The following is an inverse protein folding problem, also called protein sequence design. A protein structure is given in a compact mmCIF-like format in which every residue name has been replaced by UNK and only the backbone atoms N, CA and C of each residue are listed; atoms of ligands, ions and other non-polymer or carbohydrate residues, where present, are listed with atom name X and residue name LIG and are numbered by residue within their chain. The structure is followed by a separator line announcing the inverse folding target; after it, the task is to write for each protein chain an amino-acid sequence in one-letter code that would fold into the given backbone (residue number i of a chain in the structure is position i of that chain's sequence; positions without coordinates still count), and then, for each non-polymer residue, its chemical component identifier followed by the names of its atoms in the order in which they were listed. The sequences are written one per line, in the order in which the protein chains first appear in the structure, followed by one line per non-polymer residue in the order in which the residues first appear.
data_IF_521184206807
#
_entry.id   IF_521184206807
#
_cell.length_a   1.000
_cell.length_b   1.000
_cell.length_c   1.000
_cell.angle_alpha   90.00
_cell.angle_beta   90.00
_cell.angle_gamma   90.00
#
_symmetry.space_group_name_H-M   'P 1'
#
loop_
_entity.id
_entity.type
_entity.pdbx_description
1 polymer ?
#
# COMPACT_ATOMS: atom_id res chain seq x y z
N UNK A 1 0.15 -1.01 26.33
CA UNK A 1 0.92 -2.07 25.51
C UNK A 1 0.21 -1.73 23.89
N UNK A 2 1.54 -0.76 23.52
CA UNK A 2 1.14 0.02 22.03
C UNK A 2 1.39 -1.40 20.44
N UNK A 3 0.43 -1.79 19.99
CA UNK A 3 0.24 -2.83 19.22
C UNK A 3 1.54 -2.37 18.28
N UNK A 4 2.36 -2.78 18.10
CA UNK A 4 3.27 -2.29 16.96
C UNK A 4 3.00 -3.55 15.68
N UNK A 5 1.75 -2.49 14.94
CA UNK A 5 1.67 -3.05 13.42
C UNK A 5 2.19 -3.10 12.38
N UNK A 6 2.74 -4.34 12.12
CA UNK A 6 4.23 -4.11 11.20
C UNK A 6 3.08 -3.74 10.14
N UNK A 7 4.04 -3.29 8.94
CA UNK A 7 3.32 -2.80 7.97
C UNK A 7 2.62 -3.63 6.99
N UNK A 8 1.46 -3.80 6.40
CA UNK A 8 1.01 -4.50 5.68
C UNK A 8 1.99 -5.62 4.08
N UNK A 9 2.55 -4.22 3.83
CA UNK A 9 3.60 -4.67 2.87
C UNK A 9 4.92 -5.37 3.18
N UNK A 10 5.42 -5.45 4.32
CA UNK A 10 6.59 -6.40 4.55
C UNK A 10 6.16 -7.25 5.37
N UNK A 11 4.81 -7.15 6.15
CA UNK A 11 3.63 -8.61 6.29
C UNK A 11 3.68 -9.81 5.66
N UNK A 12 3.39 -9.39 4.12
CA UNK A 12 2.85 -10.19 2.78
C UNK A 12 4.05 -10.92 2.58
N UNK A 13 5.37 -9.82 2.28
CA UNK A 13 7.00 -10.48 1.66
C UNK A 13 7.20 -11.45 2.43
N UNK A 14 7.21 -11.16 4.19
CA UNK A 14 7.59 -11.83 5.38
C UNK A 14 6.66 -12.96 5.53
N UNK A 15 5.73 -13.28 4.84
CA UNK A 15 4.34 -14.31 4.85
C UNK A 15 5.04 -15.50 3.49
N UNK A 16 5.12 -14.53 2.40
CA UNK A 16 5.73 -15.02 1.32
C UNK A 16 7.21 -15.95 1.86
N UNK A 17 8.28 -15.78 2.62
CA UNK A 17 9.28 -15.94 3.17
C UNK A 17 9.45 -17.60 4.45
N UNK A 18 8.15 -16.94 5.18
CA UNK A 18 8.01 -18.11 6.13
C UNK A 18 7.33 -19.43 5.37
N UNK A 19 6.19 -18.60 4.68
CA UNK A 19 5.48 -20.28 4.15
C UNK A 19 6.65 -20.90 3.24
N UNK A 20 7.38 -20.30 2.05
CA UNK A 20 8.67 -21.47 2.04
C UNK A 20 9.79 -21.83 2.86
N UNK A 21 10.13 -21.10 4.28
CA UNK A 21 10.44 -22.09 5.20
C UNK A 21 9.74 -22.96 6.29
N UNK A 22 8.16 -23.10 5.91
CA UNK A 22 7.43 -23.89 6.73
C UNK A 22 7.25 -25.13 6.54
N UNK A 23 7.15 -25.75 7.53
CA UNK A 23 6.70 -27.94 7.17
C UNK A 23 5.10 -27.68 6.43
N UNK A 24 4.97 -28.47 5.46
CA UNK A 24 3.78 -28.61 4.61
C UNK A 24 2.53 -28.28 5.46
N UNK A 25 2.30 -28.43 6.93
CA UNK A 25 1.41 -29.00 7.79
C UNK A 25 1.07 -27.12 8.28
N UNK A 26 1.90 -26.36 8.48
CA UNK A 26 2.16 -25.01 8.95
C UNK A 26 2.11 -23.99 7.76
N UNK A 27 2.11 -24.68 6.63
CA UNK A 27 2.09 -23.83 5.48
C UNK A 27 0.37 -23.57 4.98
N UNK A 28 -0.41 -24.85 5.49
CA UNK A 28 -1.55 -24.12 5.44
C UNK A 28 -2.31 -23.25 6.55
N UNK A 29 -1.91 -23.61 7.47
CA UNK A 29 -2.05 -22.52 8.64
C UNK A 29 -1.57 -20.85 8.45
N UNK A 30 -0.51 -20.45 7.90
CA UNK A 30 -0.04 -19.26 7.33
C UNK A 30 -0.79 -18.90 6.50
N UNK A 31 -1.23 -20.01 5.74
CA UNK A 31 -1.89 -19.12 4.01
C UNK A 31 -3.35 -18.85 4.54
N UNK A 32 -3.96 -19.55 5.32
CA UNK A 32 -5.43 -19.36 5.86
C UNK A 32 -5.28 -18.35 6.45
N UNK A 33 -4.02 -18.00 7.62
CA UNK A 33 -4.20 -16.82 8.21
C UNK A 33 -3.59 -15.81 7.53
N UNK A 34 -2.73 -15.73 6.52
CA UNK A 34 -2.69 -14.69 5.65
C UNK A 34 -3.51 -14.09 4.55
N UNK A 35 -4.62 -15.00 4.23
CA UNK A 35 -5.74 -14.77 3.49
C UNK A 35 -6.80 -14.43 3.88
N UNK A 36 -6.97 -14.62 5.46
CA UNK A 36 -7.59 -13.90 6.65
C UNK A 36 -7.38 -12.08 6.51
N UNK A 37 -6.00 -11.96 6.95
CA UNK A 37 -5.82 -10.99 6.96
C UNK A 37 -5.32 -10.16 5.80
N UNK A 38 -6.00 -10.59 4.39
CA UNK A 38 -5.87 -10.30 3.43
C UNK A 38 -4.01 -10.02 2.82
N UNK A 39 -3.19 -10.34 3.31
CA UNK A 39 -2.19 -10.61 2.82
C UNK A 39 -1.47 -11.65 1.44
N UNK A 40 -2.55 -12.07 1.68
CA UNK A 40 -2.61 -13.07 0.04
C UNK A 40 -3.96 -13.20 -0.80
N UNK A 41 -4.64 -13.46 -1.55
CA UNK A 41 -5.87 -13.82 -2.25
C UNK A 41 -6.13 -15.25 -3.14
N UNK A 42 -7.03 -15.77 -3.16
CA UNK A 42 -7.41 -17.09 -3.73
C UNK A 42 -8.27 -16.52 -4.63
N UNK A 43 -8.34 -17.84 -6.08
CA UNK A 43 -8.45 -17.37 -6.73
C UNK A 43 -9.77 -17.97 -7.13
N UNK A 44 -10.68 -18.00 -8.05
CA UNK A 44 -11.92 -19.24 -8.14
C UNK A 44 -11.10 -20.63 -8.43
N UNK A 45 -10.13 -20.77 -9.22
CA UNK A 45 -9.04 -21.77 -9.49
C UNK A 45 -9.05 -22.41 -8.20
N UNK A 46 -8.83 -21.57 -7.25
CA UNK A 46 -8.53 -22.45 -5.64
C UNK A 46 -7.05 -21.83 -5.85
N UNK A 47 -6.04 -21.40 -6.82
CA UNK A 47 -4.72 -20.78 -6.37
C UNK A 47 -4.59 -19.44 -5.82
N UNK A 48 -3.16 -19.99 -4.57
CA UNK A 48 -3.47 -18.71 -3.29
C UNK A 48 -2.37 -18.06 -4.22
N UNK A 49 -2.55 -16.39 -3.99
CA UNK A 49 -1.49 -15.35 -4.96
C UNK A 49 -1.25 -14.61 -4.15
N UNK A 50 -0.11 -13.71 -4.27
CA UNK A 50 0.47 -12.78 -3.27
C UNK A 50 -0.40 -11.40 -3.66
N UNK A 51 -0.64 -10.66 -2.80
CA UNK A 51 -1.10 -9.56 -2.64
C UNK A 51 -1.16 -8.69 -3.65
N UNK A 52 0.32 -8.30 -4.07
CA UNK A 52 0.43 -7.79 -5.26
C UNK A 52 0.36 -8.10 -7.28
N UNK A 53 0.34 -9.44 -7.04
CA UNK A 53 -0.22 -10.28 -8.27
C UNK A 53 -2.05 -10.06 -8.59
N UNK A 54 -1.62 -9.06 -9.82
CA UNK A 54 -2.78 -8.88 -10.19
C UNK A 54 -3.59 -9.49 -11.41
N UNK A 55 -3.02 -11.06 -11.78
CA UNK A 55 -3.15 -11.85 -12.39
C UNK A 55 -2.96 -13.09 -11.55
N UNK A 56 -3.81 -14.14 -11.58
CA UNK A 56 -3.31 -15.19 -11.38
C UNK A 56 -2.54 -15.91 -11.77
N UNK A 57 -1.75 -16.65 -10.96
CA UNK A 57 -0.45 -17.58 -12.08
C UNK A 57 -1.09 -19.20 -12.39
N UNK A 58 -2.24 -19.86 -11.63
CA UNK A 58 -2.54 -20.77 -11.64
C UNK A 58 -3.67 -20.38 -13.18
N UNK A 59 -4.17 -19.59 -13.75
CA UNK A 59 -5.62 -19.72 -14.60
C UNK A 59 -5.69 -18.23 -14.83
N UNK A 60 -4.54 -17.04 -14.70
CA UNK A 60 -4.67 -16.03 -15.58
C UNK A 60 -5.36 -15.30 -15.17
N UNK A 61 -6.84 -15.53 -14.41
CA UNK A 61 -7.98 -14.72 -13.93
C UNK A 61 -7.63 -13.64 -13.06
N UNK A 62 -8.17 -12.50 -13.44
CA UNK A 62 -7.95 -11.06 -12.70
C UNK A 62 -7.90 -11.48 -11.07
N UNK A 63 -6.87 -10.81 -10.27
CA UNK A 63 -7.06 -10.79 -8.46
C UNK A 63 -8.53 -10.32 -8.34
N UNK A 64 -9.45 -9.76 -9.16
CA UNK A 64 -10.65 -9.38 -8.78
C UNK A 64 -11.51 -9.84 -10.04
N UNK A 65 -12.30 -10.88 -9.54
CA UNK A 65 -13.22 -11.85 -10.06
C UNK A 65 -13.96 -11.30 -10.60
N UNK A 66 -14.42 -10.32 -11.19
CA UNK A 66 -14.92 -9.15 -11.56
C UNK A 66 -13.86 -7.65 -12.19
N UNK A 67 -14.16 -7.02 -13.23
CA UNK A 67 -13.90 -5.68 -13.77
C UNK A 67 -15.06 -5.80 -12.07
N UNK A 68 -15.17 -3.98 -11.66
CA UNK A 68 -16.17 -3.21 -11.50
C UNK A 68 -17.20 -3.20 -12.07
N UNK A 69 -18.10 -3.79 -11.66
CA UNK A 69 -19.45 -4.14 -11.98
C UNK A 69 -20.63 -2.57 -11.53
N UNK A 70 -20.00 -1.71 -12.61
CA UNK A 70 -20.73 -0.83 -12.77
C UNK A 70 -22.05 -1.08 -13.90
N UNK A 71 -23.13 -0.81 -13.73
CA UNK A 71 -23.84 -0.21 -15.13
C UNK A 71 -22.98 0.41 -16.45
N UNK A 72 -23.42 -0.10 -17.53
CA UNK A 72 -22.66 0.69 -18.77
C UNK A 72 -22.83 1.65 -19.20
N UNK A 73 -23.45 2.83 -18.24
CA UNK A 73 -23.62 3.86 -18.34
C UNK A 73 -22.62 4.99 -17.31
N UNK A 74 -21.89 4.20 -16.58
CA UNK A 74 -20.95 4.92 -15.88
C UNK A 74 -19.90 5.77 -16.37
N UNK A 75 -19.28 7.33 -15.57
CA UNK A 75 -18.41 7.71 -16.29
C UNK A 75 -17.27 7.18 -15.49
N UNK A 76 -15.87 6.80 -15.91
CA UNK A 76 -14.81 6.65 -15.18
C UNK A 76 -14.31 6.88 -14.00
N UNK A 77 -14.66 8.21 -13.98
CA UNK A 77 -13.63 9.24 -13.07
C UNK A 77 -14.35 9.18 -11.87
N UNK A 78 -15.59 8.99 -11.86
CA UNK A 78 -16.33 9.13 -10.86
C UNK A 78 -16.10 8.08 -9.87
N UNK A 79 -16.20 6.86 -10.38
CA UNK A 79 -15.81 5.32 -9.81
C UNK A 79 -14.50 5.67 -9.58
N UNK A 80 -13.43 6.23 -9.87
CA UNK A 80 -12.24 6.52 -9.20
C UNK A 80 -12.29 7.21 -7.87
N UNK A 81 -13.07 8.23 -7.75
CA UNK A 81 -13.51 8.91 -6.61
C UNK A 81 -13.64 8.11 -5.59
N UNK A 82 -14.97 7.21 -5.79
CA UNK A 82 -15.83 6.18 -4.96
C UNK A 82 -14.70 4.88 -4.86
N UNK A 83 -13.79 4.79 -5.56
CA UNK A 83 -12.76 3.69 -5.20
C UNK A 83 -11.72 4.59 -4.01
N UNK A 84 -11.14 5.75 -4.61
CA UNK A 84 -10.17 6.54 -3.61
C UNK A 84 -10.80 6.84 -2.31
N UNK A 85 -12.09 6.69 -2.10
CA UNK A 85 -12.69 7.19 -0.57
C UNK A 85 -12.84 6.12 -0.45
N UNK A 86 -13.32 4.82 -1.01
CA UNK A 86 -13.19 3.38 -0.32
C UNK A 86 -12.02 3.10 0.45
N UNK A 87 -11.11 3.27 -0.40
CA UNK A 87 -9.54 3.05 -0.24
C UNK A 87 -9.22 4.06 1.57
N UNK A 88 -9.44 5.03 1.34
CA UNK A 88 -9.06 5.85 2.19
C UNK A 88 -9.45 5.47 3.72
N UNK A 89 -11.04 5.36 3.40
CA UNK A 89 -11.86 4.55 4.79
C UNK A 89 -11.19 3.34 5.84
N UNK A 90 -10.94 2.57 4.52
CA UNK A 90 -10.72 1.30 5.21
C UNK A 90 -9.07 1.08 5.73
N UNK A 91 -8.38 1.86 4.97
CA UNK A 91 -7.04 2.12 5.48
C UNK A 91 -7.29 3.06 7.29
N UNK A 92 -7.56 4.10 7.45
CA UNK A 92 -8.25 4.66 8.41
C UNK A 92 -8.64 4.04 9.36
N UNK A 93 -9.68 3.10 8.96
CA UNK A 93 -10.20 2.35 9.78
C UNK A 93 -9.90 0.80 9.83
N UNK A 94 -8.19 0.49 10.66
CA UNK A 94 -8.08 -0.79 9.83
C UNK A 94 -8.35 -1.89 10.65
N UNK A 95 -9.64 -2.56 9.62
CA UNK A 95 -10.22 -3.90 10.47
C UNK A 95 -9.72 -5.44 10.61
N UNK A 96 -10.04 -6.21 11.49
CA UNK A 96 -9.36 -7.64 11.89
C UNK A 96 -9.53 -8.32 10.25
N UNK A 97 -10.61 -7.93 9.22
CA UNK A 97 -10.05 -8.09 7.95
C UNK A 97 -10.65 -7.43 6.97
N UNK A 98 -9.90 -6.90 6.04
CA UNK A 98 -9.88 -5.92 4.95
C UNK A 98 -11.08 -6.80 3.61
N UNK A 99 -11.83 -5.71 3.40
CA UNK A 99 -13.06 -6.65 2.09
C UNK A 99 -11.78 -6.21 1.00
N UNK A 100 -12.62 -7.01 -0.10
CA UNK A 100 -11.61 -6.68 -1.53
C UNK A 100 -12.57 -5.91 -2.26
N UNK A 101 -13.84 -5.83 -2.12
CA UNK A 101 -14.76 -4.91 -2.87
C UNK A 101 -15.77 -4.91 -1.55
N UNK A 102 -16.30 -3.46 -2.24
CA UNK A 102 -18.12 -3.30 -1.67
C UNK A 102 -18.97 -2.72 -2.98
N UNK A 103 -20.37 -3.70 -2.39
CA UNK A 103 -21.34 -3.71 -3.27
C UNK A 103 -22.64 -2.60 -2.27
N UNK A 104 -22.86 -1.73 -3.29
CA UNK A 104 -24.40 -0.98 -2.87
C UNK A 104 -24.79 -1.02 -3.99
N UNK A 105 -26.30 -1.35 -3.34
CA UNK A 105 -27.64 -1.50 -4.33
C UNK A 105 -28.21 -0.10 -4.34
N UNK A 106 -28.05 0.22 -5.44
CA UNK A 106 -28.94 1.74 -6.07
C UNK A 106 -30.72 1.51 -5.77
N UNK A 107 -31.32 2.64 -4.64
CA UNK A 107 -32.68 2.30 -4.65
C UNK A 107 -33.04 3.98 -4.88
N UNK A 108 -34.57 4.00 -5.05
CA UNK A 108 -35.09 5.34 -4.85
C UNK A 108 -35.75 5.57 -3.67
N UNK A 109 -35.74 4.88 -2.70
CA UNK A 109 -36.17 5.05 -1.38
C UNK A 109 -34.70 5.83 -0.50
N UNK A 110 -35.74 7.21 -0.16
CA UNK A 110 -34.69 8.07 1.05
C UNK A 110 -34.64 6.49 2.35
N UNK A 111 -33.40 5.93 2.43
CA UNK A 111 -33.18 5.66 3.59
C UNK A 111 -31.99 5.52 4.36
N UNK A 112 -31.82 4.87 5.60
CA UNK A 112 -30.62 5.08 6.30
C UNK A 112 -29.42 4.39 5.70
N UNK A 113 -29.59 4.95 3.93
CA UNK A 113 -28.36 4.45 3.61
C UNK A 113 -26.95 5.02 3.46
N UNK A 114 -25.73 4.57 2.79
CA UNK A 114 -24.53 5.31 3.27
C UNK A 114 -24.52 6.89 2.44
N UNK A 115 -25.61 7.08 1.38
CA UNK A 115 -26.21 8.04 0.36
C UNK A 115 -27.43 8.22 0.42
N UNK A 116 -27.64 9.18 0.01
CA UNK A 116 -29.19 8.94 -0.72
C UNK A 116 -29.25 8.28 -1.78
N UNK A 117 -30.15 7.30 -1.92
CA UNK A 117 -30.30 6.43 -3.02
C UNK A 117 -29.58 5.15 -3.12
N UNK A 118 -29.01 4.74 -1.59
CA UNK A 118 -28.08 3.46 -1.47
C UNK A 118 -28.29 2.84 -0.51
N UNK A 119 -28.63 1.78 -0.98
CA UNK A 119 -29.29 0.65 -0.05
C UNK A 119 -28.60 -0.76 0.41
N UNK A 120 -27.57 -1.54 1.23
CA UNK A 120 -27.86 -2.69 1.46
C UNK A 120 -26.00 -3.16 1.15
N UNK A 121 -25.25 -2.37 1.77
CA UNK A 121 -23.85 -2.12 1.77
C UNK A 121 -23.16 -3.40 2.01
N UNK A 122 -22.57 -4.20 0.77
CA UNK A 122 -21.67 -5.47 1.14
C UNK A 122 -20.76 -6.02 1.21
N UNK A 123 -19.68 -6.07 1.70
CA UNK A 123 -18.68 -6.23 2.23
C UNK A 123 -18.01 -7.44 1.48
N UNK A 124 -17.42 -7.76 0.25
CA UNK A 124 -17.27 -8.54 -0.74
C UNK A 124 -15.24 -9.35 -0.11
N UNK A 125 -15.12 -10.35 0.31
CA UNK A 125 -13.72 -11.01 0.32
C UNK A 125 -13.56 -11.95 -0.52
N UNK A 126 -11.95 -12.03 -0.62
CA UNK A 126 -11.22 -12.99 -1.92
C UNK A 126 -12.05 -14.43 -2.23
N UNK A 127 -12.51 -14.57 -0.75
CA UNK A 127 -13.02 -16.28 0.02
C UNK A 127 -14.31 -15.99 -0.32
N UNK A 128 -15.04 -15.22 0.21
CA UNK A 128 -16.40 -14.82 -0.22
C UNK A 128 -17.34 -13.36 -0.91
N UNK A 129 -16.88 -14.41 -1.86
CA UNK A 129 -17.33 -12.90 -3.28
C UNK A 129 -18.78 -12.77 -3.15
N UNK A 130 -19.74 -13.50 -2.71
CA UNK A 130 -21.24 -12.87 -2.43
C UNK A 130 -21.17 -12.07 -1.63
N UNK A 131 -20.30 -12.16 -0.92
CA UNK A 131 -19.96 -11.08 0.88
C UNK A 131 -20.94 -11.45 1.64
N UNK A 132 -20.82 -10.03 2.49
CA UNK A 132 -21.40 -10.00 4.00
C UNK A 132 -22.13 -8.86 3.68
N UNK A 133 -23.09 -8.89 4.27
CA UNK A 133 -23.91 -7.42 4.91
C UNK A 133 -23.09 -6.49 5.55
N UNK A 134 -22.79 -5.32 5.42
CA UNK A 134 -21.98 -4.82 6.56
C UNK A 134 -22.49 -3.93 6.59
N UNK A 135 -22.50 -3.68 8.23
CA UNK A 135 -23.28 -2.49 8.88
C UNK A 135 -22.40 -1.62 9.11
N UNK A 136 -21.70 -1.52 8.40
CA UNK A 136 -20.73 0.37 8.64
C UNK A 136 -21.58 1.01 7.78
N UNK A 137 -21.94 2.36 8.43
CA UNK A 137 -22.53 3.24 8.24
C UNK A 137 -21.42 3.89 7.42
N UNK A 138 -21.38 4.74 6.34
CA UNK A 138 -20.38 5.61 5.44
C UNK A 138 -21.12 6.58 5.76
N UNK A 139 -22.20 6.88 6.45
CA UNK A 139 -22.43 8.36 6.58
C UNK A 139 -21.51 9.39 7.47
N UNK A 140 -21.68 10.66 6.14
CA UNK A 140 -20.72 11.84 6.67
C UNK A 140 -19.55 11.52 6.44
N UNK A 141 -19.02 10.24 5.45
CA UNK A 141 -17.13 10.48 4.81
C UNK A 141 -17.55 10.22 3.40
N UNK A 142 -16.20 10.70 3.11
CA UNK A 142 -15.67 10.73 1.55
C UNK A 142 -16.32 9.55 0.61
N UNK A 143 -17.04 8.19 1.33
CA UNK A 143 -17.84 7.71 0.60
C UNK A 143 -18.77 8.02 0.50
N UNK A 144 -19.86 8.45 0.98
CA UNK A 144 -21.23 8.81 0.76
C UNK A 144 -20.96 10.26 0.21
N UNK A 145 -19.91 11.11 -0.09
CA UNK A 145 -20.36 12.42 -0.84
C UNK A 145 -19.73 11.75 -2.34
N UNK A 146 -18.86 11.18 -2.74
CA UNK A 146 -18.92 10.65 -3.85
C UNK A 146 -19.99 9.58 -4.44
N UNK A 147 -20.70 8.80 -3.21
CA UNK A 147 -21.68 7.99 -3.88
C UNK A 147 -22.84 9.03 -4.12
N UNK A 148 -23.21 10.51 -3.39
CA UNK A 148 -24.17 11.43 -3.79
C UNK A 148 -23.76 12.19 -5.00
N UNK A 149 -22.35 12.58 -5.92
CA UNK A 149 -22.19 12.86 -6.45
C UNK A 149 -22.37 12.01 -7.88
N UNK A 150 -21.86 10.77 -7.87
CA UNK A 150 -22.38 9.55 -8.57
C UNK A 150 -23.92 9.61 -9.11
N UNK A 151 -24.65 9.54 -7.56
CA UNK A 151 -26.35 9.62 -7.98
C UNK A 151 -26.62 10.61 -8.75
N UNK A 152 -26.32 11.93 -8.49
CA UNK A 152 -26.20 13.39 -9.02
C UNK A 152 -25.67 13.62 -10.75
N UNK A 153 -24.96 12.63 -11.20
CA UNK A 153 -24.05 12.57 -12.86
C UNK A 153 -24.19 11.89 -13.52
N UNK A 154 -24.41 10.46 -12.67
CA UNK A 154 -23.79 8.99 -13.52
C UNK A 154 -25.60 8.49 -13.73
N UNK A 155 -26.61 9.20 -12.57
CA UNK A 155 -27.92 8.72 -12.38
C UNK A 155 -28.22 7.07 -12.31
N UNK A 156 -27.54 6.07 -11.80
CA UNK A 156 -28.01 5.11 -11.77
C UNK A 156 -29.82 4.10 -11.58
N UNK A 157 -29.66 3.54 -12.09
CA UNK A 157 -31.08 2.83 -12.36
C UNK A 157 -31.58 2.28 -10.88
N UNK A 158 -32.42 2.04 -9.84
CA UNK A 158 -33.07 1.81 -9.13
C UNK A 158 -32.86 -0.08 -9.46
N UNK A 159 -32.24 -0.62 -8.39
CA UNK A 159 -32.22 -2.02 -8.40
C UNK A 159 -30.48 -2.29 -9.09
N UNK A 160 -29.49 -1.60 -9.81
CA UNK A 160 -28.26 -1.26 -10.10
C UNK A 160 -28.04 -2.00 -8.97
N UNK A 161 -26.78 -2.58 -9.21
CA UNK A 161 -25.67 -3.08 -7.55
C UNK A 161 -24.44 -2.16 -8.08
N UNK A 162 -24.10 -1.50 -7.59
CA UNK A 162 -22.52 -1.01 -7.76
C UNK A 162 -21.44 -1.64 -6.68
N UNK A 163 -20.76 -2.75 -7.39
CA UNK A 163 -19.52 -2.85 -7.11
C UNK A 163 -18.12 -2.51 -7.68
N UNK A 164 -17.40 -2.10 -6.59
CA UNK A 164 -16.37 -1.46 -6.44
C UNK A 164 -14.88 -1.90 -5.59
N UNK A 165 -14.08 -1.86 -6.44
CA UNK A 165 -13.04 -2.74 -5.98
C UNK A 165 -12.73 -1.57 -4.63
N UNK A 166 -11.70 -2.43 -3.97
CA UNK A 166 -11.48 -1.85 -3.16
C UNK A 166 -10.00 -1.74 -3.10
N UNK A 167 -8.97 -0.72 -3.89
CA UNK A 167 -7.00 -1.38 -3.90
C UNK A 167 -6.69 -1.89 -2.56
N UNK A 168 -5.97 -2.68 -2.79
CA UNK A 168 -4.87 -3.12 -1.70
C UNK A 168 -4.58 -1.60 -0.46
N UNK A 169 -4.32 -1.63 0.83
CA UNK A 169 -3.93 -0.61 1.19
C UNK A 169 -2.72 -0.02 0.50
N UNK A 170 -2.76 1.03 0.31
CA UNK A 170 -1.55 1.79 -0.46
C UNK A 170 -0.87 1.73 0.24
N UNK A 171 0.22 1.20 -0.07
CA UNK A 171 2.00 1.78 0.65
C UNK A 171 1.72 2.85 0.45
N UNK A 172 1.96 3.79 1.94
CA UNK A 172 2.16 5.55 1.87
C UNK A 172 2.63 5.63 0.41
N UNK A 173 1.66 6.96 0.07
CA UNK A 173 1.79 7.05 -1.56
C UNK A 173 3.40 6.72 -2.05
N UNK A 174 3.20 5.71 -3.42
CA UNK A 174 4.44 5.95 -4.25
C UNK A 174 4.64 6.94 -4.99
N UNK A 175 3.55 8.05 -5.03
CA UNK A 175 3.81 9.01 -6.22
C UNK A 175 5.21 9.83 -5.53
N UNK A 176 5.91 9.61 -4.26
CA UNK A 176 7.50 9.09 -4.20
C UNK A 176 7.97 9.03 -5.62
N UNK A 177 8.64 9.46 -6.68
CA UNK A 177 9.94 9.05 -7.77
C UNK A 177 10.11 8.03 -7.17
N UNK A 178 11.46 8.15 -6.50
CA UNK A 178 11.78 6.85 -6.11
C UNK A 178 11.18 5.44 -5.66
N UNK A 179 11.95 4.42 -6.59
CA UNK A 179 11.45 3.15 -6.99
C UNK A 179 11.47 2.08 -6.36
N UNK A 180 12.69 2.34 -5.14
CA UNK A 180 13.85 1.63 -3.77
C UNK A 180 13.00 2.59 -2.67
N UNK A 181 13.01 1.92 -1.78
CA UNK A 181 12.69 2.36 -0.73
C UNK A 181 13.60 2.80 -0.16
N UNK A 182 13.88 4.21 0.62
CA UNK A 182 15.58 4.98 1.17
C UNK A 182 16.05 4.24 2.44
N UNK A 183 15.53 3.12 3.03
CA UNK A 183 16.29 2.47 3.38
C UNK A 183 17.39 1.91 2.60
N UNK A 184 17.27 1.11 1.69
CA UNK A 184 17.59 0.47 0.46
C UNK A 184 19.12 1.29 -0.01
N UNK A 185 19.11 2.67 0.20
CA UNK A 185 19.78 3.32 -0.45
C UNK A 185 21.08 3.77 0.77
N UNK A 186 20.51 3.50 1.70
CA UNK A 186 21.43 3.92 2.96
C UNK A 186 21.90 2.38 3.11
N UNK A 187 21.19 0.72 2.62
CA UNK A 187 22.32 0.11 2.34
C UNK A 187 23.03 -0.10 2.08
N UNK A 188 22.56 0.46 0.61
CA UNK A 188 24.18 0.55 -0.64
C UNK A 188 24.81 1.14 -0.05
N UNK A 189 24.42 2.24 0.58
CA UNK A 189 25.67 3.42 0.71
C UNK A 189 26.53 2.81 1.73
N UNK A 190 26.24 1.90 3.16
CA UNK A 190 26.80 1.49 3.86
C UNK A 190 28.04 0.61 3.47
N UNK A 191 27.30 -0.64 2.53
CA UNK A 191 27.89 -1.48 1.78
C UNK A 191 29.03 -0.46 0.69
N UNK A 192 28.94 0.58 0.22
CA UNK A 192 29.91 1.44 -0.37
C UNK A 192 30.97 1.82 0.21
N UNK A 193 30.68 2.75 1.58
CA UNK A 193 31.36 2.82 2.53
C UNK A 193 32.51 2.03 3.19
N UNK A 194 32.14 0.87 3.51
CA UNK A 194 33.11 -0.55 3.58
C UNK A 194 33.25 -0.94 4.63
N UNK A 195 33.93 -1.65 5.61
CA UNK A 195 34.32 -2.33 6.67
C UNK A 195 33.95 -1.28 8.03
N UNK A 196 32.92 -1.52 8.60
CA UNK A 196 32.37 -1.15 9.99
C UNK A 196 31.55 0.14 10.12
N UNK A 197 31.54 0.43 8.53
CA UNK A 197 30.01 0.64 8.41
C UNK A 197 28.41 0.17 8.20
N UNK A 198 27.51 0.42 9.02
CA UNK A 198 26.37 -0.34 9.04
C UNK A 198 25.19 0.28 8.65
N UNK A 199 23.60 -0.01 8.47
CA UNK A 199 22.45 0.60 8.12
C UNK A 199 21.17 -0.09 8.61
N UNK A 200 20.34 0.82 8.90
CA UNK A 200 19.14 0.24 9.13
C UNK A 200 17.61 0.91 8.28
N UNK A 201 17.03 -0.14 7.99
CA UNK A 201 15.52 1.03 7.47
C UNK A 201 14.89 1.32 8.81
N UNK A 202 15.02 2.98 8.69
CA UNK A 202 13.74 3.94 9.65
C UNK A 202 12.41 3.09 9.17
N UNK A 203 11.36 3.96 10.05
CA UNK A 203 9.73 3.79 9.96
C UNK A 203 9.53 3.26 8.50
N UNK A 204 9.21 2.65 7.99
CA UNK A 204 8.66 1.60 7.23
C UNK A 204 9.51 1.79 5.96
N UNK A 205 10.90 2.00 5.80
CA UNK A 205 11.50 2.70 4.77
C UNK A 205 11.51 3.90 4.34
N UNK A 206 10.50 4.46 5.24
CA UNK A 206 10.91 6.29 4.82
C UNK A 206 11.77 7.28 5.09
N UNK A 207 13.01 6.64 5.22
CA UNK A 207 14.36 7.12 5.57
C UNK A 207 15.54 5.80 5.89
N UNK A 208 16.49 5.59 5.54
CA UNK A 208 17.66 4.83 6.28
C UNK A 208 18.47 5.64 7.67
N UNK A 209 19.14 4.86 8.43
CA UNK A 209 19.96 5.32 9.00
C UNK A 209 21.08 4.96 9.06
N UNK A 210 22.69 5.14 8.82
CA UNK A 210 24.19 4.84 8.31
C UNK A 210 24.97 5.27 9.87
N UNK A 211 25.28 4.23 10.50
CA UNK A 211 26.29 4.29 11.31
C UNK A 211 28.03 4.07 11.27
N UNK A 212 29.11 4.55 11.22
CA UNK A 212 30.25 3.87 11.00
C UNK A 212 31.41 4.20 12.42
N UNK A 213 32.73 3.59 12.11
CA UNK A 213 33.56 4.06 13.22
C UNK A 213 33.55 5.18 13.86
N UNK A 214 33.33 5.70 14.84
CA UNK A 214 33.54 7.05 14.95
C UNK A 214 32.72 8.60 14.25
N UNK A 215 31.84 7.89 14.02
CA UNK A 215 30.66 9.08 13.42
C UNK A 215 29.32 9.06 14.17
N UNK A 216 29.07 9.90 13.88
CA UNK A 216 27.45 10.19 14.68
C UNK A 216 26.82 9.36 14.19
N UNK A 217 25.48 9.29 14.04
CA UNK A 217 24.47 8.50 13.16
C UNK A 217 23.53 9.10 12.17
N UNK A 218 23.82 9.14 10.75
CA UNK A 218 23.49 9.90 10.17
C UNK A 218 21.98 9.08 9.36
N UNK A 219 21.25 10.17 8.70
CA UNK A 219 20.29 9.93 8.22
C UNK A 219 19.88 9.82 6.88
N UNK A 220 19.58 9.40 5.90
CA UNK A 220 19.02 9.20 4.44
C UNK A 220 17.78 10.03 4.31
N UNK A 221 17.09 10.70 3.84
CA UNK A 221 15.33 10.61 3.88
C UNK A 221 15.19 11.86 2.41
N UNK A 222 13.90 11.68 2.45
CA UNK A 222 13.49 12.61 1.07
C UNK A 222 12.97 13.96 1.59
N UNK A 223 13.70 14.88 1.84
CA UNK A 223 12.68 16.76 2.75
C UNK A 223 11.61 16.64 1.80
N UNK A 224 11.52 17.81 2.07
CA UNK A 224 10.28 18.68 2.11
C UNK A 224 9.82 19.46 0.60
N UNK A 225 11.20 19.03 -0.14
CA UNK A 225 11.56 19.88 -1.72
C UNK A 225 11.60 18.48 -2.39
N UNK A 226 11.16 17.36 -1.66
CA UNK A 226 11.00 15.63 -2.73
C UNK A 226 12.88 15.75 -3.09
N UNK A 227 13.83 16.16 -2.53
CA UNK A 227 15.09 16.00 -2.60
C UNK A 227 15.84 15.01 -1.68
N UNK A 228 16.19 13.62 -2.15
CA UNK A 228 17.37 12.82 -1.25
C UNK A 228 18.47 13.36 -0.63
N UNK A 229 18.20 13.39 0.56
CA UNK A 229 19.53 14.41 1.59
C UNK A 229 19.95 13.76 2.20
N UNK A 230 21.59 13.88 2.80
CA UNK A 230 22.06 12.95 4.20
C UNK A 230 22.21 14.48 4.83
N UNK A 231 21.80 13.42 6.05
CA UNK A 231 21.94 14.38 7.36
C UNK A 231 22.26 13.79 8.40
N UNK A 232 22.56 14.69 10.09
CA UNK A 232 22.62 13.97 11.33
C UNK A 232 21.31 13.61 11.69
N UNK A 233 21.26 12.31 12.23
CA UNK A 233 19.49 11.97 12.81
C UNK A 233 18.89 12.81 13.97
N UNK A 234 19.86 13.22 15.04
CA UNK A 234 19.66 13.92 16.03
C UNK A 234 19.24 15.16 16.28
N UNK A 235 19.78 16.50 14.88
CA UNK A 235 19.78 17.09 14.84
C UNK A 235 18.01 17.90 14.62
N UNK A 236 17.83 19.09 15.27
CA UNK A 236 16.76 19.69 15.16
C UNK A 236 16.55 20.56 14.21
N UNK A 237 17.89 21.26 13.67
CA UNK A 237 18.42 22.13 12.39
C UNK A 237 19.11 21.39 11.75
N UNK A 238 18.96 19.92 11.34
CA UNK A 238 20.34 18.94 10.48
C UNK A 238 20.84 20.33 9.30
N UNK A 239 22.31 20.24 9.59
CA UNK A 239 22.93 20.86 8.17
C UNK A 239 22.83 19.70 7.30
N UNK A 240 22.30 19.75 6.23
CA UNK A 240 21.93 18.60 5.20
C UNK A 240 22.38 18.97 3.83
N UNK A 241 22.71 17.34 3.19
CA UNK A 241 23.35 17.78 1.75
C UNK A 241 22.60 16.86 0.97
N UNK A 242 22.28 17.77 -0.24
CA UNK A 242 21.53 16.86 -1.48
C UNK A 242 22.57 15.89 -1.92
N UNK A 243 21.51 14.99 -2.35
CA UNK A 243 22.37 13.82 -3.57
C UNK A 243 22.28 14.23 -4.37
N UNK A 244 22.70 14.33 -5.66
CA UNK A 244 22.49 14.77 -6.79
C UNK A 244 21.84 13.49 -7.43
N UNK A 245 20.17 13.35 -8.25
CA UNK A 245 19.99 12.50 -8.91
C UNK A 245 19.92 13.11 -9.98
N UNK A 246 20.83 13.19 -11.58
CA UNK A 246 20.74 13.79 -12.39
C UNK A 246 19.53 13.63 -13.43
N UNK A 247 19.26 11.87 -12.83
CA UNK A 247 18.39 11.02 -13.90
C UNK A 247 17.40 10.77 -13.35
N UNK A 248 17.11 11.58 -12.20
CA UNK A 248 15.99 11.14 -11.38
C UNK A 248 16.41 9.99 -10.15
N UNK A 249 15.24 9.26 -9.55
CA UNK A 249 15.72 8.61 -8.82
C UNK A 249 15.60 6.88 -9.47
N UNK A 250 17.08 6.05 -8.91
CA UNK A 250 17.36 5.03 -9.48
C UNK A 250 16.17 3.61 -9.83
N UNK A 251 15.41 3.23 -10.80
CA UNK A 251 14.95 2.36 -11.26
C UNK A 251 15.21 0.80 -11.35
N UNK A 252 16.65 0.98 -11.04
CA UNK A 252 17.91 -0.56 -11.34
C UNK A 252 19.21 -0.34 -10.44
N UNK A 253 18.96 -1.52 -10.43
CA UNK A 253 20.11 -1.91 -9.32
C UNK A 253 21.21 -1.14 -9.45
N UNK A 254 21.45 -1.36 -10.88
CA UNK A 254 22.68 -0.55 -11.10
C UNK A 254 23.36 1.13 -10.91
N UNK A 255 21.86 2.08 -11.37
CA UNK A 255 21.57 3.31 -10.51
C UNK A 255 21.50 3.43 -9.13
N UNK A 256 21.11 2.38 -8.57
CA UNK A 256 21.12 2.47 -6.89
C UNK A 256 22.69 2.25 -5.93
N UNK A 257 23.23 1.94 -7.10
CA UNK A 257 24.60 1.66 -6.40
C UNK A 257 25.26 2.79 -6.81
N UNK A 258 24.99 3.52 -8.34
CA UNK A 258 25.46 5.05 -8.36
C UNK A 258 24.82 6.08 -7.63
N UNK A 259 23.84 5.91 -7.03
CA UNK A 259 23.32 6.93 -6.35
C UNK A 259 23.77 6.92 -4.54
N UNK A 260 24.57 5.36 -4.55
CA UNK A 260 24.73 4.95 -3.01
C UNK A 260 26.16 5.40 -3.61
N UNK A 261 26.86 5.45 -4.11
CA UNK A 261 28.33 5.99 -4.14
C UNK A 261 28.60 7.61 -3.69
N UNK A 262 27.50 8.21 -4.36
CA UNK A 262 27.34 9.89 -4.32
C UNK A 262 26.82 10.12 -2.74
N UNK A 263 26.32 9.21 -1.98
CA UNK A 263 26.00 9.55 -0.54
C UNK A 263 27.33 9.11 0.01
N UNK A 264 27.63 8.13 -0.11
CA UNK A 264 29.14 7.59 0.45
C UNK A 264 30.22 8.39 0.12
N UNK A 265 30.06 9.10 -0.79
CA UNK A 265 30.79 10.24 -1.03
C UNK A 265 30.79 11.71 -0.10
N UNK A 266 29.46 11.72 -0.19
CA UNK A 266 28.89 13.13 0.75
C UNK A 266 29.06 12.76 2.52
N UNK A 267 29.24 11.43 2.44
CA UNK A 267 29.62 10.92 4.03
C UNK A 267 30.92 11.21 3.61
N UNK A 268 32.17 10.65 3.55
CA UNK A 268 33.32 10.97 3.24
C UNK A 268 33.96 12.87 3.51
N UNK A 269 33.38 13.29 2.16
CA UNK A 269 33.51 14.00 2.64
C UNK A 269 33.15 15.83 3.86
N UNK A 270 31.88 15.35 4.40
CA UNK A 270 31.16 16.32 5.15
C UNK A 270 31.37 15.65 6.69
N UNK A 271 31.48 14.21 7.14
CA UNK A 271 31.08 13.69 8.50
C UNK A 271 32.76 13.07 8.56
N UNK A 272 33.24 12.53 7.98
CA UNK A 272 34.34 11.73 8.65
C UNK A 272 36.02 12.82 7.61
#
# INVERSE_FOLDING_TARGET
MTSSTTPHPVAAETISYLMKAAFLSEQRVLTDLALHAGLLWRCVCKEVNTLYAYRCGGCGEQRLWTKDVTPTRYNGTLLEDLRSALAKWFNDRPRARRPAAISFRVTTVNDDGPARATWGVTACFTDSPDGKACKDVFERSFVADALVEIGAFDQPQTGDTLRVIIPPPLTPDRTTEYTYVIGEYAHEAARVLGEGWDSESGYIGAYGKLWGPGTPTLRVYVDHDDDLVVALDDDADPMRFTVDLPNGAPTRPDELRAAAADIAEIIRANYL
#
